data_IF_086084580074
#
_entry.id   IF_086084580074
#
_cell.length_a   1.000
_cell.length_b   1.000
_cell.length_c   1.000
_cell.angle_alpha   90.00
_cell.angle_beta   90.00
_cell.angle_gamma   90.00
#
_symmetry.space_group_name_H-M   'P 1'
#
loop_
_entity.id
_entity.type
_entity.pdbx_description
1 polymer ?
#
# COMPACT_ATOMS: atom_id res chain seq x y z
N UNK A 1 -8.60 -12.11 14.55
CA UNK A 1 -7.72 -11.40 15.02
C UNK A 1 -6.53 -10.66 13.79
N UNK A 2 -6.56 -9.22 13.36
CA UNK A 2 -5.97 -8.35 12.83
C UNK A 2 -4.61 -8.62 12.82
N UNK A 3 -4.12 -9.01 12.04
CA UNK A 3 -2.28 -9.00 12.01
C UNK A 3 -1.86 -7.51 12.54
N UNK A 4 -1.93 -6.61 13.40
CA UNK A 4 -1.24 -5.21 13.67
C UNK A 4 0.16 -5.58 12.34
N UNK A 5 0.78 -5.26 11.28
CA UNK A 5 1.91 -6.19 10.94
C UNK A 5 1.71 -4.51 10.43
N UNK A 6 2.89 -3.56 10.92
CA UNK A 6 3.69 -2.51 9.86
C UNK A 6 4.44 -2.70 8.58
N UNK A 7 3.69 -2.75 7.45
CA UNK A 7 4.33 -2.59 6.34
C UNK A 7 5.04 -1.23 5.81
N UNK A 8 6.05 -1.87 5.29
CA UNK A 8 7.14 -1.23 4.73
C UNK A 8 6.41 -1.05 3.25
N UNK A 9 6.78 0.16 2.44
CA UNK A 9 6.60 -0.08 1.14
C UNK A 9 6.82 -0.91 0.24
N UNK A 10 7.90 -1.84 0.32
CA UNK A 10 8.82 -3.18 0.25
C UNK A 10 7.03 -4.10 0.06
N UNK A 11 6.83 -4.62 1.03
CA UNK A 11 5.62 -5.06 2.07
C UNK A 11 4.21 -5.01 1.11
N UNK A 12 3.66 -3.40 1.33
CA UNK A 12 2.78 -2.96 0.65
C UNK A 12 2.84 -3.51 -0.81
N UNK A 13 4.16 -3.37 -1.57
CA UNK A 13 4.34 -3.47 -2.89
C UNK A 13 3.77 -4.87 -3.44
N UNK A 14 4.42 -5.60 -2.62
CA UNK A 14 4.43 -7.22 -2.57
C UNK A 14 3.30 -7.78 -2.28
N UNK A 15 2.31 -7.39 -1.23
CA UNK A 15 0.96 -7.84 -1.35
C UNK A 15 -0.01 -7.35 -2.46
N UNK A 16 0.20 -6.21 -3.10
CA UNK A 16 -0.69 -5.88 -3.78
C UNK A 16 -0.25 -5.96 -5.39
N UNK A 17 1.20 -7.32 -5.56
CA UNK A 17 1.80 -7.31 -6.37
C UNK A 17 2.32 -6.04 -7.68
N UNK A 18 2.75 -4.56 -7.01
CA UNK A 18 3.16 -3.78 -7.98
C UNK A 18 4.68 -3.65 -7.64
N UNK A 19 5.28 -2.70 -8.08
CA UNK A 19 6.56 -2.27 -7.87
C UNK A 19 6.44 -1.37 -6.68
N UNK A 20 7.56 -1.58 -5.48
CA UNK A 20 7.65 -0.36 -4.76
C UNK A 20 7.70 1.06 -5.28
N UNK A 21 8.11 1.61 -6.54
CA UNK A 21 8.07 2.86 -7.22
C UNK A 21 7.13 3.19 -7.26
N UNK A 22 5.87 2.34 -7.53
CA UNK A 22 4.29 2.04 -7.86
C UNK A 22 3.56 2.92 -6.41
N UNK A 23 3.96 2.47 -5.32
CA UNK A 23 3.56 2.49 -3.68
C UNK A 23 4.47 4.36 -3.87
N UNK A 24 5.52 3.99 -4.27
CA UNK A 24 5.77 5.82 -3.91
C UNK A 24 5.50 6.60 -4.81
N UNK A 25 4.87 6.47 -6.22
CA UNK A 25 3.65 7.21 -6.57
C UNK A 25 2.68 7.54 -6.38
N UNK A 26 2.17 6.38 -5.86
CA UNK A 26 0.43 6.84 -5.04
C UNK A 26 0.78 7.57 -3.86
N UNK A 27 1.63 7.61 -3.12
CA UNK A 27 1.95 8.24 -1.94
C UNK A 27 2.63 10.18 -2.70
N UNK A 28 3.10 10.11 -3.80
CA UNK A 28 3.00 11.42 -4.15
C UNK A 28 1.99 12.15 -4.77
N UNK A 29 1.63 10.86 -5.39
CA UNK A 29 -0.08 11.90 -5.64
C UNK A 29 -0.95 12.04 -4.98
N UNK A 30 -1.15 11.60 -3.74
CA UNK A 30 -2.00 11.81 -3.22
C UNK A 30 -3.34 10.75 -2.62
N UNK A 31 -2.72 9.18 -3.51
CA UNK A 31 -3.62 8.19 -3.22
C UNK A 31 -3.14 7.21 -2.33
N UNK A 32 -2.26 6.88 -2.23
CA UNK A 32 -1.81 6.41 -0.91
C UNK A 32 -2.71 6.81 0.49
N UNK A 33 -3.02 6.17 1.51
CA UNK A 33 -3.64 6.70 2.59
C UNK A 33 -2.19 7.58 3.29
N UNK A 34 -2.31 8.11 4.43
CA UNK A 34 -1.30 8.73 5.31
C UNK A 34 -0.81 7.59 6.10
N UNK A 35 0.72 7.55 6.53
CA UNK A 35 1.12 6.67 7.30
C UNK A 35 0.67 6.69 8.72
N UNK A 36 0.14 5.26 8.90
CA UNK A 36 0.01 5.31 10.39
C UNK A 36 1.02 5.32 11.13
N UNK A 37 2.21 5.06 10.77
CA UNK A 37 3.61 5.19 12.30
C UNK A 37 4.89 5.88 10.82
N UNK A 38 5.93 6.00 11.33
CA UNK A 38 6.99 6.81 10.82
C UNK A 38 8.18 6.18 11.88
N UNK A 39 8.90 5.38 11.70
CA UNK A 39 10.45 5.10 12.28
C UNK A 39 11.37 5.36 11.82
N UNK A 40 12.28 5.90 12.80
CA UNK A 40 14.05 6.25 11.50
C UNK A 40 13.60 7.23 10.38
N UNK A 41 12.55 7.73 10.13
CA UNK A 41 12.54 8.97 9.17
C UNK A 41 11.74 7.75 7.79
N UNK A 42 11.12 6.80 8.19
CA UNK A 42 10.81 6.01 7.64
C UNK A 42 9.32 5.82 7.45
N UNK A 43 8.11 5.87 6.71
CA UNK A 43 7.06 5.71 7.05
C UNK A 43 6.42 3.93 6.92
N UNK A 44 5.72 3.77 7.60
CA UNK A 44 4.71 2.22 7.33
C UNK A 44 3.33 2.43 7.82
N UNK A 45 2.97 1.68 7.35
CA UNK A 45 1.45 1.36 7.04
C UNK A 45 0.69 0.13 7.89
N UNK A 46 -0.25 0.03 8.70
CA UNK A 46 -0.85 -1.16 9.21
C UNK A 46 -1.63 -1.60 7.87
N UNK A 47 -0.90 -3.07 7.89
CA UNK A 47 -1.86 -3.95 6.84
C UNK A 47 -3.12 -3.82 6.54
N UNK A 48 -4.05 -3.55 8.16
CA UNK A 48 -5.58 -3.11 7.72
C UNK A 48 -5.78 -1.81 6.53
N UNK A 49 -5.24 -1.03 6.96
CA UNK A 49 -5.05 0.36 6.30
C UNK A 49 -5.19 -0.11 4.96
N UNK A 50 -4.11 -0.94 4.34
CA UNK A 50 -3.15 -0.73 3.31
C UNK A 50 -4.36 -1.83 2.61
N UNK A 51 -5.09 -2.87 3.27
CA UNK A 51 -6.17 -3.75 2.75
C UNK A 51 -7.29 -2.75 2.22
N UNK A 52 -8.16 -2.03 3.41
CA UNK A 52 -8.81 -1.32 3.29
C UNK A 52 -8.74 -0.53 2.14
N UNK A 53 -7.87 0.44 1.90
CA UNK A 53 -7.69 0.82 0.88
C UNK A 53 -7.71 0.70 -0.96
N UNK A 54 -6.53 -0.63 -0.97
CA UNK A 54 -6.89 -2.11 -2.12
C UNK A 54 -8.57 -1.89 -1.81
N UNK A 55 -9.04 -2.39 -1.09
CA UNK A 55 -10.30 -2.77 -1.32
C UNK A 55 -11.37 -1.60 -2.06
N UNK A 56 -10.97 -0.37 -1.59
CA UNK A 56 -11.65 1.01 -2.25
C UNK A 56 -11.50 1.47 -3.78
N UNK A 57 -10.20 0.66 -4.12
CA UNK A 57 -9.19 1.37 -5.16
C UNK A 57 -9.63 0.93 -6.86
N UNK A 58 -10.26 1.99 -7.34
CA UNK A 58 -10.64 2.06 -8.93
C UNK A 58 -9.70 1.24 -9.39
N UNK A 59 -8.66 0.73 -9.34
CA UNK A 59 -7.39 0.71 -9.95
C UNK A 59 -6.90 -1.13 -10.47
N UNK A 60 -7.25 -1.96 -9.98
CA UNK A 60 -6.84 -3.69 -10.43
C UNK A 60 -7.65 -4.45 -10.62
N UNK A 61 -8.99 -4.41 -11.33
CA UNK A 61 -9.47 -5.40 -11.84
C UNK A 61 -9.95 -5.89 -13.14
N UNK A 62 -8.40 -4.69 -14.18
CA UNK A 62 -8.47 -5.30 -15.23
C UNK A 62 -7.41 -5.03 -16.23
N UNK A 63 -6.15 -6.37 -15.87
CA UNK A 63 -5.36 -7.02 -17.19
C UNK A 63 -5.51 -8.05 -17.21
N UNK A 64 -6.58 -8.62 -17.18
CA UNK A 64 -6.84 -9.87 -18.39
C UNK A 64 -5.65 -9.43 -19.34
N UNK A 65 -5.17 -10.61 -19.14
CA UNK A 65 -4.32 -10.76 -20.33
C UNK A 65 -5.38 -10.94 -21.98
N UNK A 66 -4.75 -9.93 -23.02
CA UNK A 66 -4.87 -10.41 -24.42
C UNK A 66 -3.71 -11.24 -24.84
#
# INVERSE_FOLDING_TARGET
>A
MSDRQLWSYKEIAAHIRVQPDTVRSYRKHGLLPAPDHVEGGRPYWYADTVLAWVARRPGNRGRRAD
#
